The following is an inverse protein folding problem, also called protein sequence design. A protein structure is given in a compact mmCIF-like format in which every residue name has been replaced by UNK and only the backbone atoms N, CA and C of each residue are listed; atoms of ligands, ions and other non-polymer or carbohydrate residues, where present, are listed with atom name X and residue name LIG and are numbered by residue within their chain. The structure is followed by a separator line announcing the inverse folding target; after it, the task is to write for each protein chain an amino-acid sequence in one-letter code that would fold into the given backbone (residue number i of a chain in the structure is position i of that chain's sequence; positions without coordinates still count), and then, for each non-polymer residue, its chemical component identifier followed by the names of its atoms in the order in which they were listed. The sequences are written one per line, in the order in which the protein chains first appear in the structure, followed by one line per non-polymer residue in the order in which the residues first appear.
data_IF_550489886129
#
_entry.id   IF_550489886129
#
_cell.length_a   1.000
_cell.length_b   1.000
_cell.length_c   1.000
_cell.angle_alpha   90.00
_cell.angle_beta   90.00
_cell.angle_gamma   90.00
#
_symmetry.space_group_name_H-M   'P 1'
#
loop_
_entity.id
_entity.type
_entity.pdbx_description
1 polymer ?
#
# COMPACT_ATOMS: atom_id res chain seq x y z
N UNK A 1 -1.07 13.09 -10.05
CA UNK A 1 0.06 12.26 -9.08
C UNK A 1 0.74 13.11 -9.18
N UNK A 2 1.88 13.53 -8.44
CA UNK A 2 3.12 13.80 -7.89
C UNK A 2 4.36 12.83 -8.29
N UNK A 3 5.26 13.64 -8.49
CA UNK A 3 6.80 12.35 -8.09
C UNK A 3 6.50 11.70 -7.10
N UNK A 4 6.31 12.45 -5.83
CA UNK A 4 6.28 11.53 -4.49
C UNK A 4 5.45 10.76 -4.54
N UNK A 5 4.19 10.95 -5.28
CA UNK A 5 3.24 9.73 -5.27
C UNK A 5 3.63 8.89 -6.26
N UNK A 6 4.19 8.63 -7.18
CA UNK A 6 5.13 7.53 -8.19
C UNK A 6 6.22 6.97 -7.35
N UNK A 7 7.25 7.28 -6.26
CA UNK A 7 7.65 7.15 -5.42
C UNK A 7 7.19 5.71 -4.35
N UNK A 8 6.05 6.40 -3.57
CA UNK A 8 4.96 5.92 -2.68
C UNK A 8 4.76 4.50 -3.74
N UNK A 9 3.71 4.82 -4.68
CA UNK A 9 3.53 3.40 -5.65
C UNK A 9 4.05 2.45 -5.83
N UNK A 10 5.60 2.96 -6.39
CA UNK A 10 6.87 2.40 -6.84
C UNK A 10 7.22 1.41 -5.69
N UNK A 11 7.50 1.67 -4.54
CA UNK A 11 7.57 1.29 -3.31
C UNK A 11 6.72 0.31 -2.92
N UNK A 12 5.41 0.56 -3.24
CA UNK A 12 4.22 -0.35 -3.02
C UNK A 12 4.47 -1.83 -3.73
N UNK A 13 4.12 -1.48 -5.24
CA UNK A 13 4.74 -2.19 -5.97
C UNK A 13 5.30 -3.29 -5.55
N UNK A 14 6.97 -2.80 -5.37
CA UNK A 14 8.16 -3.51 -5.29
C UNK A 14 7.54 -4.28 -4.25
N UNK A 15 7.35 -3.84 -3.17
CA UNK A 15 6.90 -4.78 -2.19
C UNK A 15 6.08 -5.75 -1.71
N UNK A 16 4.87 -5.77 -2.77
CA UNK A 16 4.07 -6.62 -3.03
C UNK A 16 4.47 -8.19 -3.42
N UNK A 17 3.89 -9.11 -3.30
CA UNK A 17 4.36 -10.43 -3.37
C UNK A 17 5.35 -11.01 -2.63
N UNK A 18 6.40 -9.68 -2.10
CA UNK A 18 7.70 -9.61 -1.76
C UNK A 18 7.04 -11.19 0.16
N UNK A 19 8.16 -11.60 0.25
CA UNK A 19 8.37 -12.55 2.03
C UNK A 19 9.43 -11.82 2.70
N UNK A 20 9.44 -10.09 2.63
CA UNK A 20 10.41 -9.73 3.66
C UNK A 20 9.79 -8.87 4.39
N UNK A 21 11.00 -8.09 5.38
CA UNK A 21 10.34 -7.28 6.42
C UNK A 21 10.11 -5.78 5.45
N UNK A 22 10.09 -5.78 3.80
CA UNK A 22 10.17 -4.20 3.31
C UNK A 22 8.39 -4.42 3.55
N UNK A 23 7.81 -5.19 3.18
CA UNK A 23 6.18 -5.38 3.33
C UNK A 23 5.68 -4.50 4.49
N UNK A 24 5.85 -4.89 5.84
CA UNK A 24 5.32 -4.51 6.81
C UNK A 24 5.79 -2.54 6.70
N UNK A 25 7.42 -2.67 6.45
CA UNK A 25 8.47 -1.01 6.47
C UNK A 25 7.33 -0.27 5.81
N UNK A 26 6.76 -0.99 4.15
CA UNK A 26 6.36 -0.16 3.23
C UNK A 26 4.70 0.31 3.75
N UNK A 27 3.89 -0.62 4.34
CA UNK A 27 2.87 -1.13 4.63
C UNK A 27 2.57 0.26 6.03
N UNK A 28 3.39 0.07 6.82
CA UNK A 28 3.12 1.10 7.95
C UNK A 28 3.56 2.59 7.34
N UNK A 29 5.07 2.64 6.46
CA UNK A 29 4.78 4.39 5.94
C UNK A 29 3.76 4.90 4.73
N UNK A 30 3.06 3.98 4.41
CA UNK A 30 1.99 4.30 3.58
C UNK A 30 0.75 4.71 4.44
N UNK A 31 0.56 3.51 5.67
CA UNK A 31 -0.44 4.23 6.40
C UNK A 31 -0.51 5.40 7.13
N UNK A 32 1.17 5.85 7.41
CA UNK A 32 1.13 7.22 8.09
C UNK A 32 1.25 8.20 7.24
N UNK A 33 1.55 7.76 5.92
CA UNK A 33 1.23 9.09 5.01
C UNK A 33 -0.23 9.42 4.46
N UNK A 34 -1.26 8.41 5.13
CA UNK A 34 -2.39 8.39 4.74
C UNK A 34 -3.34 9.66 5.85
N UNK A 35 -2.69 9.31 7.05
CA UNK A 35 -2.87 9.76 8.40
C UNK A 35 -2.66 11.37 8.33
N UNK A 36 -1.03 11.38 7.59
CA UNK A 36 -0.53 12.89 7.67
C UNK A 36 -1.56 13.79 5.88
N UNK A 37 -2.63 12.98 5.62
CA UNK A 37 -3.35 13.31 4.25
C UNK A 37 -2.14 14.06 3.34
N UNK A 38 -1.52 13.19 2.88
CA UNK A 38 -0.19 13.57 2.15
C UNK A 38 -0.51 12.59 0.62
N UNK A 39 -1.60 11.66 0.65
CA UNK A 39 -1.75 11.11 -1.00
C UNK A 39 -2.99 11.44 -1.09
N UNK A 40 -3.52 11.84 -2.44
CA UNK A 40 -4.63 11.57 -3.32
C UNK A 40 -5.38 10.61 -3.68
N UNK A 41 -6.96 10.90 -3.68
CA UNK A 41 -7.44 9.53 -3.63
C UNK A 41 -7.05 8.83 -4.77
N UNK A 42 -6.43 9.53 -6.17
CA UNK A 42 -6.04 8.86 -7.04
C UNK A 42 -4.98 8.07 -6.89
N UNK A 43 -3.82 8.46 -6.15
CA UNK A 43 -2.78 7.75 -5.40
C UNK A 43 -3.22 6.31 -4.85
N UNK A 44 -4.43 6.48 -4.21
CA UNK A 44 -4.81 5.79 -2.77
C UNK A 44 -5.86 4.60 -3.51
N UNK A 45 -6.45 5.14 -4.69
CA UNK A 45 -7.50 4.15 -5.47
C UNK A 45 -6.45 2.95 -6.14
N UNK A 46 -5.22 3.74 -6.53
CA UNK A 46 -3.81 2.48 -7.69
C UNK A 46 -3.59 1.68 -6.34
N UNK A 47 -3.06 2.01 -5.41
CA UNK A 47 -2.88 1.20 -4.33
C UNK A 47 -3.85 -0.22 -3.92
N UNK A 48 -5.00 0.97 -3.94
CA UNK A 48 -5.86 0.12 -3.50
C UNK A 48 -6.11 -1.16 -4.65
N UNK A 49 -5.87 -0.95 -5.74
CA UNK A 49 -6.43 -1.51 -6.65
C UNK A 49 -5.34 -2.67 -7.39
N UNK A 50 -3.87 -2.22 -7.17
CA UNK A 50 -3.02 -2.79 -6.99
C UNK A 50 -2.92 -4.15 -6.03
N UNK A 51 -3.57 -3.76 -4.75
CA UNK A 51 -3.70 -4.63 -3.59
C UNK A 51 -4.84 -5.83 -4.11
N UNK A 52 -5.42 -5.32 -4.58
CA UNK A 52 -7.09 -6.24 -5.38
C UNK A 52 -7.10 -6.85 -6.37
N UNK A 53 -5.81 -6.62 -7.21
CA UNK A 53 -5.39 -7.33 -8.21
C UNK A 53 -4.58 -8.48 -8.04
N UNK A 54 -3.38 -8.21 -7.30
CA UNK A 54 -2.26 -8.88 -6.90
C UNK A 54 -2.41 -10.60 -6.72
N UNK A 55 -1.87 -11.16 -7.60
CA UNK A 55 -2.57 -12.79 -7.41
C UNK A 55 -1.77 -13.55 -6.46
N UNK A 56 -0.87 -12.68 -5.66
CA UNK A 56 -0.28 -13.62 -4.40
C UNK A 56 0.49 -11.83 -3.70
N UNK A 57 0.07 -12.05 -2.62
CA UNK A 57 0.21 -10.36 -1.06
C UNK A 57 1.69 -11.14 -0.71
N UNK A 58 2.03 -12.32 -0.85
CA UNK A 58 3.07 -12.86 0.23
C UNK A 58 2.60 -14.26 1.16
N UNK A 59 3.51 -14.04 2.48
CA UNK A 59 3.16 -15.04 3.22
C UNK A 59 1.79 -14.47 3.90
N UNK A 60 0.99 -15.43 5.01
CA UNK A 60 0.19 -15.09 5.48
C UNK A 60 0.39 -13.96 6.58
N UNK A 61 1.52 -13.70 7.16
CA UNK A 61 2.25 -12.34 7.65
C UNK A 61 1.80 -11.23 7.05
N UNK A 62 2.17 -10.99 5.75
CA UNK A 62 2.29 -10.43 4.75
C UNK A 62 1.03 -9.48 4.39
N UNK A 63 -0.11 -10.53 3.80
CA UNK A 63 -1.34 -10.51 3.48
C UNK A 63 -2.07 -10.13 4.88
N UNK A 64 -1.81 -10.21 5.73
CA UNK A 64 -2.39 -9.24 6.88
C UNK A 64 -1.87 -8.20 6.95
N UNK A 65 -0.83 -7.75 6.44
CA UNK A 65 -0.02 -5.85 6.28
C UNK A 65 -0.90 -5.28 5.09
N UNK A 66 -1.25 -6.11 4.22
CA UNK A 66 -2.07 -5.36 2.71
C UNK A 66 -3.15 -5.38 3.15
N UNK A 67 -3.81 -6.49 4.02
CA UNK A 67 -5.43 -6.17 4.49
C UNK A 67 -5.33 -5.02 5.27
N UNK A 68 -5.01 -4.88 6.40
CA UNK A 68 -5.18 -3.63 7.26
C UNK A 68 -4.68 -2.52 6.21
N UNK A 69 -3.79 -2.50 5.36
CA UNK A 69 -3.86 -1.34 4.04
C UNK A 69 -4.85 -1.00 3.55
N UNK A 70 -4.97 -2.22 3.06
CA UNK A 70 -6.72 -2.07 2.17
C UNK A 70 -7.82 -1.67 3.08
N UNK A 71 -8.15 -2.12 4.00
CA UNK A 71 -9.27 -1.76 5.16
C UNK A 71 -8.89 -0.19 5.07
N UNK A 72 -8.11 0.92 5.76
CA UNK A 72 -7.78 1.78 5.34
C UNK A 72 -7.83 2.42 4.44
N UNK A 73 -7.39 2.08 3.55
CA UNK A 73 -7.75 3.17 2.18
C UNK A 73 -9.25 3.24 1.92
N UNK A 74 -9.85 2.07 2.12
CA UNK A 74 -11.58 2.02 1.84
C UNK A 74 -12.56 2.48 2.92
N UNK A 75 -11.38 3.09 4.35
CA UNK A 75 -12.40 3.85 4.56
C UNK A 75 -12.28 5.34 5.18
N UNK A 76 -10.96 5.98 3.76
CA UNK A 76 -10.52 7.48 3.66
C UNK A 76 -11.17 7.75 2.34
N UNK A 77 -11.27 6.96 1.49
CA UNK A 77 -11.62 7.17 0.05
C UNK A 77 -13.11 6.89 -0.32
#
# INVERSE_FOLDING_TARGET
MSDYEHIVISAERYALGRMTYIVEITVNYIMQQIEDDKLSDRCLGQIRDDIKEAKYLGMQCDEVQWIKLLKKIEEVI
#
